data_IF_639462694125
#
_entry.id   IF_639462694125
#
_cell.length_a   1.000
_cell.length_b   1.000
_cell.length_c   1.000
_cell.angle_alpha   90.00
_cell.angle_beta   90.00
_cell.angle_gamma   90.00
#
_symmetry.space_group_name_H-M   'P 1'
#
loop_
_entity.id
_entity.type
_entity.pdbx_description
1 polymer ?
#
# COMPACT_ATOMS: atom_id res chain seq x y z
N UNK A 1 -14.00 29.44 -28.90
CA UNK A 1 -13.45 29.76 -29.94
C UNK A 1 -11.77 29.53 -29.00
N UNK A 2 -11.06 29.46 -30.13
CA UNK A 2 -9.69 28.64 -29.73
C UNK A 2 -8.63 29.99 -30.20
N UNK A 3 -8.05 30.90 -29.16
CA UNK A 3 -6.82 31.55 -29.72
C UNK A 3 -5.56 30.88 -29.50
N UNK A 4 -5.12 31.10 -30.94
CA UNK A 4 -3.70 30.23 -31.36
C UNK A 4 -2.81 31.62 -30.74
N UNK A 5 -2.53 31.22 -29.47
CA UNK A 5 -0.66 32.05 -29.50
C UNK A 5 -0.41 30.98 -29.76
N UNK A 6 0.74 31.64 -30.63
CA UNK A 6 2.25 30.68 -31.28
C UNK A 6 2.87 30.16 -30.43
N UNK A 7 3.31 29.34 -30.80
CA UNK A 7 4.41 28.45 -30.76
C UNK A 7 4.72 27.69 -29.71
N UNK A 8 4.22 27.61 -28.61
CA UNK A 8 4.63 26.45 -27.84
C UNK A 8 3.18 25.78 -27.97
N UNK A 9 3.62 24.65 -28.30
CA UNK A 9 2.42 23.14 -28.37
C UNK A 9 1.91 22.67 -27.70
N UNK A 10 0.91 23.55 -26.99
CA UNK A 10 0.17 23.11 -25.77
C UNK A 10 -1.41 23.43 -26.19
N UNK A 11 -2.19 22.04 -26.48
CA UNK A 11 -3.69 22.36 -26.89
C UNK A 11 -4.37 22.25 -25.52
N UNK A 12 -4.78 23.24 -24.58
CA UNK A 12 -5.52 23.40 -23.47
C UNK A 12 -7.43 23.48 -24.09
N UNK A 13 -7.50 22.12 -24.57
CA UNK A 13 -9.20 21.98 -24.32
C UNK A 13 -9.40 21.69 -22.83
N UNK A 14 -10.31 22.56 -22.20
CA UNK A 14 -10.72 22.90 -20.88
C UNK A 14 -10.97 21.44 -20.34
N UNK A 15 -10.38 20.99 -19.54
CA UNK A 15 -10.30 19.75 -18.73
C UNK A 15 -9.21 18.33 -18.92
N UNK A 16 -8.45 19.01 -19.86
CA UNK A 16 -7.47 17.87 -20.47
C UNK A 16 -5.72 18.37 -20.89
N UNK A 17 -5.02 17.69 -20.33
CA UNK A 17 -3.57 18.13 -20.74
C UNK A 17 -2.76 17.26 -22.09
N UNK A 18 -2.26 17.92 -22.66
CA UNK A 18 -1.64 17.06 -23.72
C UNK A 18 -0.41 17.10 -24.14
N UNK A 19 0.45 16.03 -23.71
CA UNK A 19 1.98 16.28 -23.99
C UNK A 19 1.89 16.29 -25.47
N UNK A 20 2.94 17.21 -26.46
CA UNK A 20 3.11 17.01 -28.04
C UNK A 20 4.48 16.28 -28.28
N UNK A 21 4.35 14.92 -28.62
CA UNK A 21 5.46 14.19 -29.28
C UNK A 21 6.08 14.72 -30.91
N UNK A 22 5.46 15.87 -31.23
CA UNK A 22 5.38 15.86 -32.70
C UNK A 22 6.75 15.57 -33.02
N UNK A 23 7.74 16.15 -32.63
CA UNK A 23 9.65 15.70 -32.78
C UNK A 23 10.09 14.87 -31.86
N UNK A 24 9.24 14.12 -31.11
CA UNK A 24 10.17 12.93 -30.44
C UNK A 24 9.67 11.79 -31.04
N UNK A 25 10.79 10.18 -30.59
CA UNK A 25 10.64 8.97 -31.34
C UNK A 25 9.25 9.02 -30.42
N UNK A 26 8.66 7.58 -31.21
CA UNK A 26 7.35 6.84 -30.86
C UNK A 26 7.57 6.29 -29.63
N UNK A 27 8.63 5.48 -29.32
CA UNK A 27 8.54 4.88 -28.09
C UNK A 27 8.82 6.00 -26.77
N UNK A 28 8.95 7.04 -26.85
CA UNK A 28 8.96 8.43 -25.95
C UNK A 28 7.76 8.36 -25.21
N UNK A 29 6.41 8.48 -26.80
CA UNK A 29 5.24 8.67 -26.36
C UNK A 29 4.92 6.93 -25.23
N UNK A 30 5.23 5.97 -25.84
CA UNK A 30 4.63 4.71 -24.47
C UNK A 30 5.60 4.51 -23.65
N UNK A 31 6.66 4.94 -23.25
CA UNK A 31 7.76 4.74 -22.16
C UNK A 31 6.47 6.31 -21.23
N UNK A 32 6.30 7.02 -21.71
CA UNK A 32 6.06 8.01 -20.65
C UNK A 32 4.62 7.93 -20.60
N UNK A 33 3.81 7.65 -21.56
CA UNK A 33 2.19 7.09 -21.21
C UNK A 33 2.20 6.09 -19.85
N UNK A 34 3.11 5.00 -20.08
CA UNK A 34 3.72 3.68 -19.09
C UNK A 34 3.69 4.60 -17.68
N UNK A 35 4.69 5.30 -17.80
CA UNK A 35 4.65 6.11 -16.14
C UNK A 35 3.79 6.49 -15.80
N UNK A 36 3.13 7.31 -16.73
CA UNK A 36 1.59 8.14 -16.21
C UNK A 36 0.61 7.64 -15.82
N UNK A 37 0.33 6.09 -16.39
CA UNK A 37 -0.71 5.26 -15.74
C UNK A 37 -0.44 4.31 -14.65
N UNK A 38 0.81 4.90 -14.09
CA UNK A 38 1.10 3.86 -13.49
C UNK A 38 0.89 3.94 -11.80
N UNK A 39 0.99 2.84 -10.80
CA UNK A 39 0.11 3.59 -9.60
C UNK A 39 1.55 4.38 -8.84
N UNK A 40 2.91 4.28 -8.89
CA UNK A 40 4.04 5.50 -8.70
C UNK A 40 3.57 6.81 -8.95
N UNK A 41 3.24 6.80 -10.22
CA UNK A 41 2.78 8.42 -10.27
C UNK A 41 1.85 8.60 -9.80
N UNK A 42 0.83 7.86 -9.64
CA UNK A 42 -0.33 8.18 -8.69
C UNK A 42 0.10 8.70 -7.72
N UNK A 43 1.02 7.85 -6.91
CA UNK A 43 1.31 7.87 -5.60
C UNK A 43 2.07 9.54 -5.77
N UNK A 44 2.96 9.66 -6.36
CA UNK A 44 3.85 10.38 -6.44
C UNK A 44 2.99 12.01 -6.34
N UNK A 45 1.94 12.08 -7.74
CA UNK A 45 0.70 13.13 -7.93
C UNK A 45 0.62 13.52 -6.19
N UNK A 46 -0.34 12.90 -5.96
CA UNK A 46 -0.59 12.42 -4.42
C UNK A 46 -0.26 13.95 -3.49
N UNK A 47 1.90 13.22 -3.40
CA UNK A 47 2.09 14.12 -2.23
C UNK A 47 2.97 15.62 -2.95
N UNK A 48 2.75 15.37 -4.03
CA UNK A 48 3.57 16.53 -4.78
C UNK A 48 2.61 17.71 -5.38
N UNK A 49 1.37 17.39 -5.62
CA UNK A 49 -0.23 17.87 -6.10
C UNK A 49 -0.34 19.05 -4.74
N UNK A 50 -0.39 20.79 -5.13
CA UNK A 50 -0.76 21.52 -4.55
C UNK A 50 -2.21 21.83 -4.16
N UNK A 51 -3.28 20.97 -5.04
CA UNK A 51 -4.61 20.99 -4.73
C UNK A 51 -5.10 20.52 -4.17
N UNK A 52 -4.85 18.86 -4.90
CA UNK A 52 -5.30 17.81 -4.88
C UNK A 52 -5.63 17.41 -3.32
N UNK A 53 -7.44 17.26 -3.24
CA UNK A 53 -7.79 17.05 -1.83
C UNK A 53 -8.69 17.77 -1.05
N UNK A 54 -8.33 19.40 -1.35
CA UNK A 54 -9.10 20.57 -0.56
C UNK A 54 -9.57 21.42 -1.60
N UNK A 55 -9.43 21.58 -2.62
CA UNK A 55 -11.02 22.17 -3.54
C UNK A 55 -10.84 21.34 -5.06
N UNK A 56 -10.11 21.04 -5.46
CA UNK A 56 -10.68 20.08 -6.32
C UNK A 56 -9.62 18.89 -6.53
N UNK A 57 -10.31 17.47 -7.52
CA UNK A 57 -9.83 16.73 -7.38
C UNK A 57 -9.07 16.84 -9.09
N UNK A 58 -8.40 17.28 -8.92
CA UNK A 58 -7.44 17.82 -10.34
C UNK A 58 -5.86 17.90 -10.02
N UNK A 59 -5.21 17.78 -10.38
CA UNK A 59 -3.50 17.88 -10.68
C UNK A 59 -3.13 18.65 -12.05
N UNK A 60 -2.97 19.66 -11.23
CA UNK A 60 -2.19 20.82 -12.59
C UNK A 60 -1.59 20.64 -13.04
N UNK A 61 -0.93 20.73 -14.32
CA UNK A 61 0.01 20.84 -15.22
C UNK A 61 1.60 20.60 -14.75
N UNK A 62 1.52 21.92 -13.92
CA UNK A 62 3.05 22.34 -13.12
C UNK A 62 3.34 21.07 -11.87
N UNK A 63 1.99 20.58 -11.61
CA UNK A 63 2.37 19.01 -10.88
C UNK A 63 3.15 17.67 -11.71
N UNK A 64 2.63 17.81 -12.74
CA UNK A 64 2.88 16.39 -13.59
C UNK A 64 4.22 17.09 -14.42
N UNK A 65 4.84 18.66 -14.58
CA UNK A 65 6.00 19.11 -14.75
C UNK A 65 7.17 18.51 -13.63
N UNK A 66 6.68 18.03 -12.51
CA UNK A 66 7.76 17.86 -11.06
C UNK A 66 7.38 16.14 -11.06
N UNK A 67 6.79 15.61 -12.03
CA UNK A 67 7.19 14.12 -11.65
C UNK A 67 8.86 13.72 -12.15
N UNK A 68 9.08 13.30 -11.30
CA UNK A 68 10.77 12.52 -11.81
C UNK A 68 10.24 11.31 -12.53
N UNK A 69 11.05 11.49 -13.38
CA UNK A 69 11.63 10.37 -14.70
C UNK A 69 12.36 9.92 -14.45
N UNK A 70 12.48 8.33 -14.98
CA UNK A 70 13.93 7.32 -14.37
C UNK A 70 15.07 8.05 -15.79
N UNK A 71 16.47 8.20 -15.38
CA UNK A 71 17.28 8.32 -16.26
C UNK A 71 17.25 7.61 -17.86
N UNK A 72 16.98 6.52 -17.46
CA UNK A 72 16.81 5.23 -18.45
C UNK A 72 16.08 5.32 -19.26
N UNK A 73 14.64 6.48 -19.30
CA UNK A 73 13.88 6.93 -20.28
C UNK A 73 13.99 7.71 -21.58
N UNK A 74 15.02 7.82 -21.31
CA UNK A 74 15.66 8.48 -22.98
C UNK A 74 17.24 7.28 -23.47
N UNK A 75 17.42 6.38 -22.58
CA UNK A 75 19.00 5.70 -22.47
C UNK A 75 18.28 4.52 -23.72
N UNK A 76 18.94 3.78 -24.20
CA UNK A 76 18.72 2.71 -24.70
C UNK A 76 18.02 1.52 -24.15
N UNK A 77 17.31 0.27 -24.22
CA UNK A 77 16.62 -0.66 -23.53
C UNK A 77 17.62 -1.30 -23.00
N UNK A 78 18.33 -1.01 -22.31
CA UNK A 78 19.83 -2.16 -21.79
C UNK A 78 19.26 -3.40 -21.36
N UNK A 79 17.85 -3.49 -20.42
CA UNK A 79 17.41 -4.54 -19.98
C UNK A 79 15.93 -5.19 -20.49
N UNK A 80 15.69 -4.91 -21.45
CA UNK A 80 14.43 -5.03 -21.94
C UNK A 80 13.29 -4.76 -21.50
N UNK A 81 13.70 -4.04 -20.15
CA UNK A 81 12.26 -3.80 -19.14
C UNK A 81 11.44 -2.48 -19.70
N UNK A 82 11.77 -1.61 -20.67
CA UNK A 82 11.55 -1.09 -21.40
C UNK A 82 10.25 -1.70 -22.45
N UNK A 83 10.86 -2.73 -23.62
CA UNK A 83 9.74 -3.31 -24.49
C UNK A 83 9.10 -3.92 -23.72
N UNK A 84 9.51 -4.51 -22.30
CA UNK A 84 7.78 -5.15 -22.07
C UNK A 84 7.08 -3.84 -21.00
N UNK A 85 7.12 -3.01 -20.53
CA UNK A 85 6.44 -1.46 -20.20
C UNK A 85 5.89 -1.12 -21.24
N UNK A 86 6.53 -0.99 -22.44
CA UNK A 86 5.91 -0.22 -23.68
C UNK A 86 4.71 -1.39 -24.58
N UNK A 87 4.88 -2.77 -24.52
CA UNK A 87 4.19 -3.52 -24.70
C UNK A 87 3.24 -3.74 -23.85
N UNK A 88 3.08 -3.58 -22.76
CA UNK A 88 1.66 -3.99 -21.96
C UNK A 88 1.41 -2.51 -21.74
N UNK A 89 1.35 -1.19 -21.97
CA UNK A 89 1.55 0.12 -22.50
C UNK A 89 0.21 0.11 -23.23
N UNK A 90 0.97 -0.17 -24.26
CA UNK A 90 0.17 -0.62 -25.90
C UNK A 90 -0.98 -1.68 -26.12
N UNK A 91 -1.31 -2.70 -24.95
CA UNK A 91 -1.92 -3.75 -24.89
C UNK A 91 -3.20 -3.18 -23.91
N UNK A 92 -2.91 -2.26 -22.51
CA UNK A 92 -3.79 -1.59 -21.99
C UNK A 92 -4.59 -0.67 -23.06
N UNK A 93 -3.70 -0.23 -23.79
CA UNK A 93 -4.31 1.44 -24.61
C UNK A 93 -5.78 0.46 -25.59
N UNK A 94 -5.12 -1.00 -25.97
CA UNK A 94 -6.52 -0.88 -26.65
C UNK A 94 -7.42 -1.98 -26.23
N UNK A 95 -7.55 -2.28 -24.91
CA UNK A 95 -7.95 -3.39 -24.28
C UNK A 95 -8.73 -2.44 -23.01
N UNK A 96 -8.55 -1.53 -22.25
CA UNK A 96 -8.66 -0.72 -21.41
C UNK A 96 -10.67 -0.43 -21.52
N UNK A 97 -10.82 -0.77 -22.03
CA UNK A 97 -12.87 -0.62 -22.28
C UNK A 97 -13.25 -1.59 -21.01
N UNK A 98 -13.51 -0.77 -20.12
CA UNK A 98 -14.59 -1.79 -19.02
C UNK A 98 -16.22 -2.17 -19.44
N UNK A 99 -15.81 -3.34 -20.37
CA UNK A 99 -17.34 -3.55 -20.21
C UNK A 99 -17.55 -4.73 -19.12
N UNK A 100 -18.34 -4.27 -17.90
CA UNK A 100 -18.82 -4.39 -16.92
C UNK A 100 -18.89 -5.83 -16.05
N UNK A 101 -18.89 -6.86 -16.91
CA UNK A 101 -18.44 -8.18 -16.44
C UNK A 101 -18.14 -9.49 -16.83
N UNK A 102 -16.64 -9.25 -17.62
CA UNK A 102 -16.53 -10.55 -18.15
C UNK A 102 -15.07 -10.59 -17.40
N UNK A 103 -14.26 -11.64 -18.23
CA UNK A 103 -12.76 -12.15 -17.98
C UNK A 103 -12.00 -11.28 -17.83
N UNK A 104 -12.13 -10.41 -19.01
CA UNK A 104 -10.98 -9.73 -19.50
C UNK A 104 -10.64 -8.38 -18.16
N UNK A 105 -11.65 -8.47 -17.55
CA UNK A 105 -11.22 -7.55 -16.50
C UNK A 105 -10.31 -7.99 -15.58
N UNK A 106 -10.09 -9.54 -15.12
CA UNK A 106 -9.24 -9.84 -14.59
C UNK A 106 -7.75 -9.86 -15.41
N UNK A 107 -7.72 -10.19 -16.92
CA UNK A 107 -6.35 -9.61 -17.25
C UNK A 107 -6.20 -8.68 -17.81
N UNK A 108 -6.73 -7.82 -17.35
CA UNK A 108 -6.68 -5.93 -17.30
C UNK A 108 -5.35 -5.83 -16.44
N UNK A 109 -6.47 -6.60 -15.10
CA UNK A 109 -5.76 -5.95 -13.58
C UNK A 109 -4.29 -6.57 -13.69
N UNK A 110 -3.98 -7.66 -14.54
CA UNK A 110 -2.71 -8.81 -14.27
C UNK A 110 -1.64 -8.29 -14.89
N UNK A 111 -2.35 -7.33 -16.56
CA UNK A 111 -1.46 -6.32 -17.38
C UNK A 111 -1.12 -5.19 -16.50
N UNK A 112 -1.60 -4.73 -15.77
CA UNK A 112 -1.75 -3.20 -15.20
C UNK A 112 -0.56 -3.61 -14.00
N UNK A 113 -1.06 -4.64 -13.15
CA UNK A 113 -0.12 -5.08 -11.99
C UNK A 113 1.70 -5.34 -12.90
N UNK A 114 1.59 -5.93 -13.56
CA UNK A 114 2.73 -6.65 -14.51
C UNK A 114 4.07 -5.16 -14.38
N UNK A 115 3.08 -4.24 -15.53
CA UNK A 115 3.14 -2.79 -15.88
C UNK A 115 3.64 -2.25 -14.58
N UNK A 116 2.88 -1.92 -13.02
CA UNK A 116 3.81 -1.88 -12.29
C UNK A 116 4.90 -2.02 -11.91
N UNK A 117 5.12 -3.17 -11.86
CA UNK A 117 6.34 -4.23 -11.05
C UNK A 117 7.26 -3.52 -12.52
N UNK A 118 7.32 -3.69 -13.80
CA UNK A 118 8.06 -2.92 -14.89
C UNK A 118 8.71 -1.34 -14.33
N UNK A 119 7.44 -0.79 -13.85
CA UNK A 119 7.72 0.87 -13.43
C UNK A 119 8.84 1.03 -12.30
N UNK A 120 8.61 -0.39 -11.29
CA UNK A 120 9.36 -0.31 -10.10
C UNK A 120 10.50 -0.73 -10.00
N UNK A 121 10.57 -1.61 -11.12
CA UNK A 121 12.07 -1.63 -11.30
C UNK A 121 13.00 -0.59 -12.27
N UNK A 122 11.94 -0.12 -12.75
CA UNK A 122 12.58 1.30 -13.70
C UNK A 122 13.05 2.61 -12.61
N UNK A 123 12.55 2.13 -11.53
CA UNK A 123 12.49 3.17 -10.33
C UNK A 123 13.53 3.13 -9.21
N UNK A 124 14.34 1.56 -9.61
CA UNK A 124 14.69 1.02 -8.29
C UNK A 124 14.37 0.51 -7.09
N UNK A 125 12.78 0.52 -7.37
CA UNK A 125 12.27 0.56 -5.89
C UNK A 125 12.26 -0.67 -5.23
N UNK A 126 12.88 -0.59 -3.86
CA UNK A 126 12.88 -1.25 -2.91
C UNK A 126 11.40 -2.05 -2.37
N UNK A 127 11.48 -4.07 -2.33
CA UNK A 127 10.68 -3.64 -1.53
C UNK A 127 9.27 -3.36 -0.14
N UNK A 128 9.99 -2.67 0.43
CA UNK A 128 9.64 -1.80 1.30
C UNK A 128 8.83 -0.78 1.01
N UNK A 129 9.02 -0.05 -0.18
CA UNK A 129 8.89 1.23 -0.84
C UNK A 129 7.83 0.72 -1.70
N UNK A 130 7.39 -0.55 -2.54
CA UNK A 130 6.62 -0.75 -3.09
C UNK A 130 5.21 -1.77 -2.16
N UNK A 131 5.85 -1.65 -0.71
CA UNK A 131 4.48 -2.15 0.07
C UNK A 131 3.76 -0.74 0.44
N UNK A 132 4.63 -0.20 1.02
CA UNK A 132 4.15 1.61 1.21
C UNK A 132 3.49 1.95 0.46
N UNK A 133 3.70 1.99 -0.87
CA UNK A 133 2.98 2.82 -2.16
C UNK A 133 1.67 2.00 -1.80
N UNK A 134 1.96 0.95 -2.20
CA UNK A 134 0.57 -0.19 -2.47
C UNK A 134 -0.89 0.08 -1.44
N UNK A 135 -0.22 0.29 -0.23
CA UNK A 135 -1.16 0.11 1.20
C UNK A 135 -1.35 2.03 0.99
N UNK A 136 -0.14 2.59 0.67
CA UNK A 136 -1.17 3.85 0.90
C UNK A 136 -1.64 4.26 -0.18
N UNK A 137 -1.96 3.77 -1.45
CA UNK A 137 -2.93 3.71 -2.87
C UNK A 137 -4.17 3.30 -2.15
N UNK A 138 -4.21 1.84 -1.97
CA UNK A 138 -5.14 1.04 -1.22
C UNK A 138 -5.98 1.51 0.14
N UNK A 139 -5.29 2.19 0.82
CA UNK A 139 -6.10 2.48 2.03
C UNK A 139 -6.29 3.92 2.42
N UNK A 140 -5.30 4.74 1.80
CA UNK A 140 -5.45 6.23 1.81
C UNK A 140 -5.69 6.93 0.56
N UNK A 141 -4.90 7.09 -0.42
CA UNK A 141 -5.40 7.36 -1.50
C UNK A 141 -6.49 7.35 -2.81
N UNK A 142 -6.51 6.17 -3.09
CA UNK A 142 -7.78 5.54 -3.50
C UNK A 142 -8.85 6.00 -3.28
N UNK A 143 -9.66 5.44 -1.88
CA UNK A 143 -10.85 6.04 -1.18
C UNK A 143 -10.63 7.69 -1.03
N UNK A 144 -9.60 8.34 -0.82
CA UNK A 144 -9.90 9.57 -0.91
C UNK A 144 -9.94 10.25 -2.70
N UNK A 145 -9.23 9.98 -3.45
CA UNK A 145 -9.95 10.05 -4.44
C UNK A 145 -11.22 10.29 -5.63
N UNK A 146 -11.57 8.60 -4.94
CA UNK A 146 -12.91 8.12 -5.42
C UNK A 146 -14.34 8.92 -5.38
N UNK A 147 -14.26 9.74 -4.38
CA UNK A 147 -15.07 10.71 -3.90
C UNK A 147 -16.59 9.86 -3.33
N UNK A 148 -16.54 8.68 -2.95
CA UNK A 148 -17.33 7.78 -2.52
C UNK A 148 -16.85 8.32 -0.99
N UNK A 149 -17.28 9.89 -0.31
CA UNK A 149 -17.35 9.81 0.68
C UNK A 149 -17.76 8.89 1.61
N UNK A 150 -19.22 8.51 1.71
CA UNK A 150 -20.10 7.33 1.83
C UNK A 150 -19.30 5.93 1.99
N UNK A 151 -18.20 5.56 1.17
CA UNK A 151 -16.81 4.45 1.68
C UNK A 151 -15.76 5.00 2.82
N UNK A 152 -15.30 6.00 2.77
CA UNK A 152 -14.51 6.64 3.42
C UNK A 152 -15.37 6.74 5.16
N UNK A 153 -16.58 7.07 4.70
CA UNK A 153 -17.64 6.68 5.98
C UNK A 153 -18.44 5.23 6.35
N UNK A 154 -17.56 4.47 4.90
CA UNK A 154 -18.27 3.17 5.44
C UNK A 154 -17.94 2.45 6.78
N UNK A 155 -18.04 1.16 6.80
CA UNK A 155 -18.09 0.39 8.22
C UNK A 155 -16.32 0.12 7.77
N UNK A 156 -15.60 0.45 8.20
CA UNK A 156 -13.99 -0.60 8.20
C UNK A 156 -14.20 -2.00 7.70
N UNK A 157 -13.25 -2.16 6.41
CA UNK A 157 -13.35 -3.79 5.90
C UNK A 157 -12.72 -3.92 7.06
N UNK A 158 -12.93 -5.35 7.15
CA UNK A 158 -12.57 -6.43 8.29
C UNK A 158 -11.76 -7.16 7.56
N UNK A 159 -10.27 -7.07 7.74
CA UNK A 159 -9.17 -7.85 7.21
C UNK A 159 -9.36 -9.26 7.11
N UNK A 160 -8.94 -9.82 6.12
CA UNK A 160 -9.19 -11.29 5.73
C UNK A 160 -8.18 -12.21 6.40
N UNK A 161 -8.43 -13.53 6.75
CA UNK A 161 -7.44 -14.04 7.45
C UNK A 161 -6.18 -13.99 6.37
N UNK A 162 -6.21 -13.84 4.95
CA UNK A 162 -5.10 -13.78 4.15
C UNK A 162 -3.98 -12.46 4.65
N UNK A 163 -4.83 -11.85 5.00
CA UNK A 163 -4.50 -9.78 5.35
C UNK A 163 -4.01 -9.87 6.87
N UNK A 164 -4.12 -10.79 7.29
CA UNK A 164 -3.72 -10.86 9.28
C UNK A 164 -2.20 -12.32 8.65
N UNK A 165 -2.48 -13.41 7.95
CA UNK A 165 -1.19 -13.97 7.78
C UNK A 165 0.23 -12.83 7.16
N UNK A 166 -0.43 -12.19 6.30
CA UNK A 166 0.56 -11.57 5.32
C UNK A 166 1.43 -10.16 6.10
N UNK A 167 0.44 -9.69 7.25
CA UNK A 167 0.79 -8.98 8.46
C UNK A 167 2.01 -9.45 9.26
N UNK A 168 1.47 -10.73 9.96
CA UNK A 168 1.92 -11.78 10.23
C UNK A 168 3.59 -12.28 10.19
N UNK A 169 3.86 -12.39 8.87
CA UNK A 169 4.77 -12.74 7.78
C UNK A 169 5.43 -11.40 7.95
N UNK A 170 5.19 -10.26 7.64
CA UNK A 170 5.84 -9.39 7.13
C UNK A 170 6.58 -8.97 8.57
N UNK A 171 5.82 -8.39 9.70
CA UNK A 171 6.68 -8.23 10.96
C UNK A 171 7.27 -9.76 11.27
N UNK A 172 7.27 -10.76 11.51
CA UNK A 172 8.16 -11.47 11.50
C UNK A 172 9.66 -11.78 10.48
N UNK A 173 8.97 -11.35 9.25
CA UNK A 173 10.55 -10.88 8.59
C UNK A 173 11.11 -9.83 8.67
N UNK A 174 10.88 -8.85 9.23
CA UNK A 174 11.04 -6.96 9.87
C UNK A 174 11.97 -7.92 11.22
N UNK A 175 11.71 -8.26 12.22
CA UNK A 175 12.32 -8.64 13.07
C UNK A 175 13.24 -9.78 13.17
N UNK A 176 13.40 -10.46 12.25
CA UNK A 176 13.93 -12.20 12.35
C UNK A 176 15.69 -11.37 11.53
N UNK A 177 14.87 -10.23 10.97
CA UNK A 177 16.25 -10.20 9.78
C UNK A 177 17.00 -9.36 11.29
N UNK A 178 16.80 -9.15 12.19
CA UNK A 178 17.52 -7.98 13.19
C UNK A 178 18.32 -9.53 14.50
N UNK A 179 17.32 -10.68 14.89
CA UNK A 179 17.07 -11.03 15.90
C UNK A 179 18.65 -12.59 14.91
N UNK A 180 18.48 -12.88 13.83
CA UNK A 180 19.29 -13.79 13.25
C UNK A 180 20.29 -13.84 13.24
N UNK A 181 21.22 -12.79 14.39
CA UNK A 181 22.98 -12.65 14.71
C UNK A 181 22.73 -13.86 16.09
N UNK A 182 21.66 -13.59 16.40
CA UNK A 182 21.73 -14.24 18.24
C UNK A 182 20.89 -15.33 17.87
N UNK A 183 20.53 -15.93 17.32
CA UNK A 183 20.11 -17.78 16.67
C UNK A 183 18.51 -17.79 17.37
N UNK A 184 17.98 -16.59 17.95
CA UNK A 184 16.57 -16.81 18.07
C UNK A 184 15.64 -16.59 17.14
N UNK A 185 14.69 -16.44 16.88
CA UNK A 185 13.35 -16.23 15.82
C UNK A 185 12.12 -16.18 16.32
N UNK A 186 11.63 -15.01 15.44
CA UNK A 186 10.01 -14.90 15.93
C UNK A 186 8.98 -16.06 15.47
N UNK A 187 8.10 -16.75 15.76
CA UNK A 187 7.08 -17.68 15.46
C UNK A 187 5.39 -16.57 15.72
N UNK A 188 4.60 -16.64 14.65
CA UNK A 188 3.53 -16.23 14.28
C UNK A 188 1.85 -17.06 14.76
N UNK A 189 1.35 -16.78 15.63
CA UNK A 189 -0.11 -16.99 15.77
C UNK A 189 -1.33 -16.10 15.09
N UNK A 190 -1.71 -16.58 14.22
CA UNK A 190 -2.56 -15.13 13.89
C UNK A 190 -4.27 -15.91 15.15
N UNK A 191 -5.29 -14.89 15.13
CA UNK A 191 -6.33 -15.03 15.71
C UNK A 191 -7.44 -14.82 14.89
N UNK A 192 -7.91 -16.37 14.26
CA UNK A 192 -8.53 -15.62 13.10
C UNK A 192 -10.30 -16.18 13.78
N UNK A 193 -10.73 -15.10 13.55
CA UNK A 193 -12.55 -15.16 13.82
C UNK A 193 -13.18 -14.21 13.31
N UNK A 194 -14.68 -14.03 12.88
CA UNK A 194 -15.65 -13.00 12.32
C UNK A 194 -16.05 -12.14 13.17
N UNK A 195 -16.04 -10.99 12.98
CA UNK A 195 -17.16 -9.67 13.88
C UNK A 195 -16.47 -9.70 15.26
N UNK A 196 -15.31 -9.86 15.81
CA UNK A 196 -15.39 -9.44 16.90
C UNK A 196 -15.09 -7.95 17.06
N UNK A 197 -14.53 -7.57 16.65
CA UNK A 197 -14.51 -5.63 16.37
C UNK A 197 -13.02 -5.79 17.42
N UNK A 198 -12.09 -6.32 17.07
CA UNK A 198 -10.72 -6.47 17.96
C UNK A 198 -10.41 -7.79 16.72
N UNK A 199 -8.89 -7.88 16.44
CA UNK A 199 -8.13 -8.93 15.70
C UNK A 199 -6.88 -9.05 16.78
N UNK A 200 -6.33 -10.11 16.76
CA UNK A 200 -5.13 -10.39 17.45
C UNK A 200 -4.14 -11.16 16.63
N UNK A 201 -2.46 -10.72 16.99
CA UNK A 201 -1.73 -11.69 16.85
C UNK A 201 -0.81 -11.98 17.76
N UNK A 202 -0.32 -13.31 18.08
CA UNK A 202 0.83 -13.36 18.76
C UNK A 202 1.92 -13.57 18.45
N UNK A 203 2.68 -13.16 19.14
CA UNK A 203 4.08 -13.26 18.57
C UNK A 203 5.19 -14.01 19.73
N UNK A 204 6.08 -15.30 19.26
CA UNK A 204 6.81 -16.22 20.39
C UNK A 204 8.23 -16.07 19.99
N UNK A 205 8.92 -15.81 20.96
CA UNK A 205 10.23 -16.09 20.85
C UNK A 205 10.63 -17.66 20.75
N UNK A 206 11.37 -18.12 20.10
CA UNK A 206 11.79 -19.43 19.72
C UNK A 206 13.83 -19.29 19.26
N UNK A 207 14.04 -20.60 19.56
CA UNK A 207 15.48 -20.49 19.00
C UNK A 207 15.58 -21.36 17.56
N UNK A 208 16.39 -21.24 16.73
CA UNK A 208 16.51 -21.56 15.67
C UNK A 208 17.14 -20.55 14.70
N UNK A 209 17.08 -21.54 13.46
CA UNK A 209 18.21 -20.85 12.44
C UNK A 209 17.17 -20.68 10.90
N UNK A 210 16.37 -19.89 11.28
CA UNK A 210 15.85 -18.55 10.27
C UNK A 210 14.48 -18.99 9.47
N UNK A 211 13.55 -20.13 9.99
CA UNK A 211 11.95 -20.13 9.60
C UNK A 211 11.10 -19.03 10.12
N UNK A 212 10.21 -18.86 9.26
CA UNK A 212 8.94 -18.00 9.41
C UNK A 212 7.82 -18.80 9.81
N UNK A 213 7.45 -18.90 11.07
CA UNK A 213 6.42 -19.91 11.10
C UNK A 213 4.93 -19.28 11.76
N UNK A 214 4.41 -19.02 10.55
CA UNK A 214 2.77 -18.88 11.09
C UNK A 214 1.82 -19.70 11.26
N UNK A 215 1.25 -19.87 12.28
CA UNK A 215 0.21 -20.40 12.42
C UNK A 215 -1.15 -20.05 12.89
N UNK A 216 -2.33 -20.32 12.56
CA UNK A 216 -3.59 -19.93 12.84
C UNK A 216 -4.12 -20.67 14.24
N UNK A 217 -5.20 -19.88 15.06
CA UNK A 217 -6.09 -20.14 16.25
C UNK A 217 -7.35 -19.89 15.79
N UNK A 218 -8.09 -20.67 15.88
CA UNK A 218 -9.49 -20.22 16.13
C UNK A 218 -10.05 -19.42 17.33
N UNK A 219 -10.63 -18.25 16.77
CA UNK A 219 -11.06 -17.19 18.25
C UNK A 219 -12.28 -17.70 18.80
N UNK A 220 -12.99 -19.10 18.74
CA UNK A 220 -14.07 -19.16 18.95
C UNK A 220 -13.99 -19.29 20.40
N UNK A 221 -12.98 -19.57 21.27
CA UNK A 221 -12.82 -20.00 22.50
C UNK A 221 -12.43 -18.38 23.35
N UNK A 222 -12.49 -17.17 22.26
CA UNK A 222 -11.65 -15.88 22.53
C UNK A 222 -12.75 -15.05 22.29
N UNK A 223 -13.64 -14.89 21.60
CA UNK A 223 -14.83 -14.20 20.76
C UNK A 223 -15.24 -13.66 21.97
N UNK A 224 -15.42 -13.71 22.99
CA UNK A 224 -16.59 -13.07 24.22
C UNK A 224 -15.51 -12.37 24.62
N UNK A 225 -14.35 -12.35 24.48
CA UNK A 225 -13.20 -12.23 25.45
C UNK A 225 -13.32 -10.66 24.80
N UNK A 226 -12.60 -10.77 23.21
CA UNK A 226 -11.90 -9.76 22.22
C UNK A 226 -13.85 -9.31 22.13
N UNK A 227 -14.61 -9.25 22.14
CA UNK A 227 -15.44 -8.36 21.76
C UNK A 227 -16.08 -8.06 23.09
N UNK A 228 -16.00 -8.14 24.22
CA UNK A 228 -15.68 -7.57 25.52
C UNK A 228 -14.81 -6.11 25.63
N UNK A 229 -13.62 -6.22 25.04
CA UNK A 229 -12.68 -5.57 24.77
C UNK A 229 -12.63 -4.82 24.03
N UNK A 230 -13.11 -4.99 23.07
CA UNK A 230 -13.34 -3.65 22.01
C UNK A 230 -14.72 -2.85 22.38
N UNK A 231 -15.23 -3.16 23.43
CA UNK A 231 -15.96 -2.63 23.46
C UNK A 231 -15.58 -1.52 24.92
N UNK A 232 -14.54 -1.89 25.91
CA UNK A 232 -14.12 -1.34 27.12
C UNK A 232 -12.56 -0.58 25.97
N UNK A 233 -12.00 -0.74 25.43
CA UNK A 233 -10.91 0.26 24.76
C UNK A 233 -11.51 0.99 23.87
N UNK A 234 -12.92 1.33 23.67
CA UNK A 234 -13.40 2.56 22.89
C UNK A 234 -13.50 3.69 24.16
N UNK A 235 -13.00 4.65 24.21
CA UNK A 235 -13.03 5.77 24.56
C UNK A 235 -13.84 6.97 24.01
N UNK A 236 -14.98 7.66 24.80
CA UNK A 236 -15.42 8.80 24.02
C UNK A 236 -14.53 10.03 23.98
N UNK A 237 -14.30 11.02 23.22
CA UNK A 237 -13.53 11.96 23.36
C UNK A 237 -13.74 13.35 23.42
N UNK A 238 -15.19 13.08 22.68
CA UNK A 238 -15.63 14.61 22.24
C UNK A 238 -16.82 13.87 22.06
N UNK A 239 -18.18 14.54 21.83
CA UNK A 239 -19.95 14.45 21.33
C UNK A 239 -19.52 13.95 19.80
N UNK A 240 -20.04 12.11 19.82
CA UNK A 240 -19.68 11.56 18.48
C UNK A 240 -18.35 11.30 18.20
N UNK A 241 -17.32 11.52 18.65
CA UNK A 241 -15.81 11.25 18.75
C UNK A 241 -15.11 9.92 19.46
N UNK A 242 -15.02 9.21 19.08
CA UNK A 242 -14.74 7.84 19.79
C UNK A 242 -13.17 7.53 19.30
N UNK A 243 -12.28 7.27 20.06
CA UNK A 243 -10.95 6.57 19.94
C UNK A 243 -11.32 4.67 20.65
N UNK A 244 -10.58 4.41 19.79
CA UNK A 244 -10.12 2.85 19.96
C UNK A 244 -9.15 2.22 20.14
N UNK A 245 -8.41 2.19 21.56
CA UNK A 245 -6.79 1.94 21.40
C UNK A 245 -6.31 0.47 20.69
N UNK A 246 -5.17 0.12 20.05
CA UNK A 246 -4.23 -0.78 19.71
C UNK A 246 -3.46 -1.23 21.54
N UNK A 247 -3.68 -2.29 21.45
CA UNK A 247 -2.71 -3.04 22.83
C UNK A 247 -1.77 -3.29 22.17
N UNK A 248 -0.36 -3.29 22.92
CA UNK A 248 0.48 -4.52 23.08
C UNK A 248 0.75 -5.26 24.38
N UNK A 249 0.53 -6.33 24.47
CA UNK A 249 0.30 -7.22 25.52
C UNK A 249 2.24 -8.11 25.78
N UNK A 250 3.01 -8.07 26.63
CA UNK A 250 4.31 -8.27 26.66
C UNK A 250 4.28 -9.52 27.58
N UNK A 251 4.71 -10.34 27.30
CA UNK A 251 5.28 -11.58 28.36
C UNK A 251 6.75 -12.27 27.97
N UNK A 252 7.48 -12.69 28.79
CA UNK A 252 8.55 -13.15 29.15
C UNK A 252 8.70 -14.00 27.79
N UNK A 253 7.87 -14.53 26.89
CA UNK A 253 8.51 -15.08 25.97
C UNK A 253 7.57 -15.14 25.01
N UNK A 254 6.74 -14.13 24.68
CA UNK A 254 6.17 -13.96 23.99
C UNK A 254 5.27 -12.07 24.05
N UNK A 255 4.82 -12.04 22.78
CA UNK A 255 3.97 -10.41 22.88
C UNK A 255 2.83 -11.09 22.07
N UNK A 256 1.48 -9.90 22.35
CA UNK A 256 0.73 -9.94 21.82
C UNK A 256 0.30 -8.77 21.03
N UNK A 257 0.01 -8.42 19.60
CA UNK A 257 -0.50 -7.47 19.03
C UNK A 257 -2.13 -7.52 18.68
N UNK A 258 -2.93 -6.49 19.65
CA UNK A 258 -4.26 -6.48 19.67
C UNK A 258 -4.64 -5.30 19.13
N UNK A 259 -5.71 -5.37 17.94
CA UNK A 259 -6.16 -4.08 16.98
C UNK A 259 -7.50 -3.99 17.01
N UNK A 260 -8.12 -2.94 16.18
CA UNK A 260 -9.37 -3.04 15.49
C UNK A 260 -9.34 -4.09 14.50
N UNK A 261 -10.89 -4.55 13.98
CA UNK A 261 -10.49 -5.30 13.03
C UNK A 261 -11.01 -4.37 11.93
N UNK A 262 -9.89 -3.52 11.14
CA UNK A 262 -9.72 -2.73 9.73
C UNK A 262 -8.12 -2.90 9.25
N UNK A 263 -8.49 -3.77 8.48
CA UNK A 263 -7.73 -3.92 7.09
C UNK A 263 -6.53 -2.92 7.04
N UNK A 264 -6.79 -1.77 7.01
CA UNK A 264 -5.67 -0.87 7.01
C UNK A 264 -4.31 -0.89 8.24
N UNK A 265 -4.99 -1.01 9.58
CA UNK A 265 -4.77 -1.37 10.56
C UNK A 265 -3.59 -2.81 10.64
N UNK A 266 -3.95 -4.07 9.58
CA UNK A 266 -3.47 -4.85 9.77
C UNK A 266 -2.41 -5.08 8.11
N UNK A 267 -2.51 -4.02 7.59
CA UNK A 267 -1.86 -4.16 6.10
C UNK A 267 -0.23 -4.35 6.48
N UNK A 268 0.24 -4.34 5.21
CA UNK A 268 2.39 -5.30 5.59
C UNK A 268 3.13 -3.90 5.98
N UNK A 269 2.46 -2.62 5.57
CA UNK A 269 3.05 -1.65 6.15
C UNK A 269 2.55 -1.08 7.87
N UNK A 270 1.46 -1.74 8.28
CA UNK A 270 1.16 -1.64 9.53
C UNK A 270 2.55 -2.58 10.08
N UNK A 271 2.74 -3.70 9.60
CA UNK A 271 3.56 -4.76 10.62
C UNK A 271 4.91 -4.20 10.23
N UNK A 272 5.59 -3.43 9.88
CA UNK A 272 6.51 -2.49 9.51
C UNK A 272 6.85 -1.36 10.81
N UNK A 273 5.84 -0.63 10.69
CA UNK A 273 5.72 0.11 11.86
C UNK A 273 5.39 -0.44 13.36
N UNK A 274 4.86 -1.43 13.39
CA UNK A 274 4.65 -2.20 14.46
C UNK A 274 5.98 -3.08 14.86
N UNK A 275 6.81 -3.30 14.23
CA UNK A 275 8.19 -3.80 14.26
C UNK A 275 8.95 -3.06 14.68
N UNK A 276 8.90 -1.91 14.24
CA UNK A 276 9.99 -0.66 15.12
C UNK A 276 9.31 -0.65 16.23
N UNK A 277 7.68 -0.82 16.30
CA UNK A 277 7.28 0.09 18.11
C UNK A 277 7.89 -1.00 19.03
N UNK A 278 7.58 -2.33 18.47
CA UNK A 278 7.94 -3.49 19.50
C UNK A 278 9.93 -3.74 19.98
N UNK A 279 10.57 -3.32 18.90
CA UNK A 279 12.03 -3.40 18.48
C UNK A 279 12.26 -2.27 19.88
N UNK A 280 11.98 -1.15 20.46
CA UNK A 280 12.11 0.24 20.62
C UNK A 280 11.61 -0.16 21.90
N UNK A 281 10.61 -0.62 22.25
CA UNK A 281 9.46 -1.31 23.28
C UNK A 281 10.50 -1.97 23.95
N UNK A 282 11.11 -3.21 23.78
CA UNK A 282 11.98 -4.19 23.95
C UNK A 282 13.54 -3.84 23.98
N UNK A 283 13.65 -2.58 23.04
CA UNK A 283 15.51 -2.26 23.82
C UNK A 283 15.26 -1.49 24.58
N UNK A 284 14.48 -0.97 24.73
CA UNK A 284 14.27 0.03 26.39
C UNK A 284 14.31 -0.78 27.51
N UNK A 285 13.97 -1.97 27.54
CA UNK A 285 14.05 -2.83 28.68
C UNK A 285 14.96 -3.15 29.32
N UNK A 286 15.33 -2.68 30.76
CA UNK A 286 16.31 -3.16 31.40
C UNK A 286 16.81 -4.19 31.23
N UNK A 287 17.97 -4.16 30.75
CA UNK A 287 19.26 -5.48 30.97
C UNK A 287 19.42 -5.05 32.40
N UNK A 288 18.86 -6.26 33.36
CA UNK A 288 18.55 -6.19 34.45
C UNK A 288 18.26 -7.99 35.02
N UNK A 289 19.43 -8.17 34.20
CA UNK A 289 19.65 -9.95 34.79
C UNK A 289 21.08 -9.77 35.66
#
# INVERSE_FOLDING_TARGET
MAESVRGQSEIVLQGYYGISLARAPEYLGYRLNAILNSELATYLMFFHSSILGWERSVIEIRDWLQLPLPPSILEGDVNGVWAEASNQERWLRTHWKRDVDTHEDHHVDRVQRELNDHISRLYELSEQERVLMADTLSYTITPFLGRNVRRATAIPEEPTPEQLHDYAVRLCHQINAILRQGGMQLDATVVVGRHLGLNACRFAWRRGDGGTNVSELNAERMSDILAQMSIDLRATVADRLYVQQDLRVYDDQAFWIIKPSQARLWSETAALNDADAVLREHMDWPANG
#
